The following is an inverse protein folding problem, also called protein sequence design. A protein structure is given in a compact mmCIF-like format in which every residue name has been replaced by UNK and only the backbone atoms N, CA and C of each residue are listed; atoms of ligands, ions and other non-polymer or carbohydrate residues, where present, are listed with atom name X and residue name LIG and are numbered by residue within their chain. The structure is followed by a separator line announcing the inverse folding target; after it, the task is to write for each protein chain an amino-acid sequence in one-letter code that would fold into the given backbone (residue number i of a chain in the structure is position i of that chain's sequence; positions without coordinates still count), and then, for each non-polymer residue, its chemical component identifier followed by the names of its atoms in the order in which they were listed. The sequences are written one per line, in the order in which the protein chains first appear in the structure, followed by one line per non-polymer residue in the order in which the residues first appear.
data_IF_744210139727
#
_entry.id   IF_744210139727
#
_cell.length_a   1.000
_cell.length_b   1.000
_cell.length_c   1.000
_cell.angle_alpha   90.00
_cell.angle_beta   90.00
_cell.angle_gamma   90.00
#
_symmetry.space_group_name_H-M   'P 1'
#
loop_
_entity.id
_entity.type
_entity.pdbx_description
1 polymer ?
#
# COMPACT_ATOMS: atom_id res chain seq x y z
N UNK A 1 30.08 -7.42 18.38
CA UNK A 1 30.13 -6.11 17.12
C UNK A 1 29.02 -6.91 15.90
N UNK A 2 28.08 -6.42 15.69
CA UNK A 2 27.78 -6.77 14.30
C UNK A 2 27.56 -6.23 13.35
N UNK A 3 27.97 -6.82 12.30
CA UNK A 3 28.71 -5.76 11.00
C UNK A 3 27.04 -5.53 10.34
N UNK A 4 27.02 -3.91 10.35
CA UNK A 4 25.81 -3.57 9.55
C UNK A 4 25.33 -4.00 8.23
N UNK A 5 24.75 -4.76 8.52
CA UNK A 5 24.50 -5.06 6.63
C UNK A 5 23.77 -3.69 5.73
N UNK A 6 24.73 -3.42 4.87
CA UNK A 6 24.34 -2.40 4.12
C UNK A 6 23.51 -3.06 3.03
N UNK A 7 22.06 -2.97 3.15
CA UNK A 7 20.72 -3.52 2.24
C UNK A 7 21.22 -2.91 1.38
N UNK A 8 21.26 -3.40 0.16
CA UNK A 8 21.30 -3.09 -0.92
C UNK A 8 19.34 -2.92 -1.70
N UNK A 9 19.11 -1.44 -1.67
CA UNK A 9 18.08 -1.05 -2.26
C UNK A 9 17.33 -1.78 -2.91
N UNK A 10 17.75 -2.67 -3.80
CA UNK A 10 17.11 -3.27 -5.33
C UNK A 10 15.87 -4.71 -5.02
N UNK A 11 15.62 -4.85 -4.46
CA UNK A 11 14.58 -5.49 -4.40
C UNK A 11 12.82 -5.49 -3.88
N UNK A 12 12.27 -4.58 -5.07
CA UNK A 12 10.70 -4.21 -4.62
C UNK A 12 10.07 -3.53 -3.78
N UNK A 13 10.44 -2.22 -3.76
CA UNK A 13 9.32 -1.32 -2.98
C UNK A 13 8.69 -1.27 -4.12
N UNK A 14 7.20 -0.98 -3.03
CA UNK A 14 5.83 -0.77 -3.25
C UNK A 14 5.06 0.81 -3.31
N UNK A 15 5.38 1.26 -2.34
CA UNK A 15 5.09 2.26 -2.35
C UNK A 15 6.04 3.34 -0.97
N UNK A 16 5.60 4.85 -0.84
CA UNK A 16 6.45 5.61 -0.28
C UNK A 16 5.60 6.55 0.04
N UNK A 17 5.85 7.12 1.87
CA UNK A 17 4.79 7.88 2.50
C UNK A 17 5.95 8.68 3.13
N UNK A 18 5.76 10.19 3.32
CA UNK A 18 6.61 10.89 4.50
C UNK A 18 5.21 11.09 5.68
N UNK A 19 6.06 10.77 6.92
CA UNK A 19 5.22 10.58 8.06
C UNK A 19 6.16 11.05 9.15
N UNK A 20 5.45 11.93 10.08
CA UNK A 20 6.78 12.41 11.15
C UNK A 20 7.87 13.10 10.70
N UNK A 21 8.09 13.91 9.65
CA UNK A 21 9.08 13.92 8.49
C UNK A 21 10.22 13.62 8.58
N UNK A 22 10.00 11.95 8.36
CA UNK A 22 11.01 10.71 7.67
C UNK A 22 10.41 10.17 6.68
N UNK A 23 10.99 9.79 5.93
CA UNK A 23 10.52 8.83 4.45
C UNK A 23 10.77 7.61 4.83
N UNK A 24 9.02 6.88 4.69
CA UNK A 24 8.86 5.92 4.80
C UNK A 24 8.88 4.84 3.44
N UNK A 25 9.05 4.09 3.33
CA UNK A 25 8.45 2.88 2.49
C UNK A 25 8.29 1.23 2.85
N UNK A 26 6.89 1.12 2.19
CA UNK A 26 6.75 -0.69 1.85
C UNK A 26 7.36 -0.99 1.07
N UNK A 27 8.18 -2.44 1.47
CA UNK A 27 9.02 -3.02 1.22
C UNK A 27 8.76 -4.20 0.87
N UNK A 28 8.94 -5.54 0.06
CA UNK A 28 8.51 -6.46 -0.36
C UNK A 28 8.58 -7.62 1.03
N UNK A 29 7.33 -8.01 1.07
CA UNK A 29 7.18 -8.81 2.04
C UNK A 29 6.67 -7.84 3.68
N UNK A 30 5.36 -7.10 3.12
CA UNK A 30 5.26 -6.48 3.99
C UNK A 30 5.93 -5.63 5.19
N UNK A 31 7.78 -5.02 4.50
CA UNK A 31 8.23 -4.72 5.67
C UNK A 31 8.36 -3.17 5.61
N UNK A 32 8.59 -2.26 6.48
CA UNK A 32 7.98 -1.21 6.38
C UNK A 32 9.76 -0.36 6.86
N UNK A 33 10.40 0.25 5.88
CA UNK A 33 11.64 0.95 5.76
C UNK A 33 11.83 2.11 6.26
N UNK A 34 12.67 2.83 6.49
CA UNK A 34 13.08 4.42 6.74
C UNK A 34 14.06 4.54 5.74
N UNK A 35 13.99 5.54 5.16
CA UNK A 35 14.90 6.56 3.93
C UNK A 35 15.70 7.88 4.55
N UNK A 36 16.89 7.51 4.84
CA UNK A 36 17.93 8.48 4.98
C UNK A 36 17.91 9.41 3.61
N UNK A 37 17.67 10.81 3.34
CA UNK A 37 17.44 11.71 2.92
C UNK A 37 19.00 12.66 2.34
N UNK A 38 20.21 12.07 1.96
CA UNK A 38 21.75 12.58 1.90
C UNK A 38 21.53 13.87 0.92
N UNK A 39 22.63 14.73 1.05
CA UNK A 39 23.22 15.28 0.00
C UNK A 39 24.44 14.84 -0.33
N UNK A 40 25.20 14.78 -2.18
CA UNK A 40 26.61 14.50 -1.92
C UNK A 40 26.66 15.73 -3.08
N UNK A 41 27.10 17.08 -2.67
CA UNK A 41 27.79 17.99 -3.25
C UNK A 41 25.89 18.74 -3.65
N UNK A 42 25.58 18.51 -4.84
CA UNK A 42 23.68 19.43 -5.07
C UNK A 42 22.83 18.00 -5.30
N UNK A 43 23.48 16.85 -5.22
CA UNK A 43 22.27 15.37 -5.56
C UNK A 43 22.00 14.90 -4.31
N UNK A 44 20.57 14.63 -4.17
CA UNK A 44 20.15 14.18 -3.35
C UNK A 44 20.42 12.46 -3.16
N UNK A 45 21.02 11.71 -2.41
CA UNK A 45 21.05 10.49 -2.23
C UNK A 45 20.06 9.91 -1.19
N UNK A 46 19.41 9.09 -1.81
CA UNK A 46 18.02 8.23 -1.16
C UNK A 46 19.47 6.65 -0.44
N UNK A 47 19.32 6.68 1.09
CA UNK A 47 19.78 5.14 1.49
C UNK A 47 18.53 4.85 2.86
N UNK A 48 18.58 3.58 2.45
CA UNK A 48 17.61 2.78 3.45
C UNK A 48 18.21 2.57 5.04
N UNK A 49 18.12 3.61 5.95
CA UNK A 49 18.42 3.31 6.58
C UNK A 49 18.40 2.35 7.87
N UNK A 50 17.23 1.98 7.80
CA UNK A 50 16.22 1.09 8.84
C UNK A 50 15.04 0.17 8.71
N UNK A 51 15.04 -0.99 9.06
CA UNK A 51 13.44 -1.92 8.86
C UNK A 51 13.08 -1.90 10.10
N UNK A 52 12.20 -1.24 10.07
CA UNK A 52 11.60 -0.69 11.70
C UNK A 52 10.04 -1.83 11.82
N UNK A 53 9.60 -2.70 10.89
CA UNK A 53 8.73 -3.99 10.88
C UNK A 53 9.16 -4.63 9.81
N UNK A 54 9.73 -5.99 10.29
CA UNK A 54 10.30 -6.62 9.71
C UNK A 54 8.92 -7.66 9.35
N UNK A 55 7.98 -8.20 8.52
CA UNK A 55 6.96 -9.03 7.98
C UNK A 55 8.05 -10.13 7.76
N UNK A 56 7.88 -11.38 7.93
CA UNK A 56 7.88 -12.62 7.70
C UNK A 56 7.43 -14.06 7.86
N UNK A 57 6.57 -13.26 9.23
CA UNK A 57 5.57 -14.39 9.86
C UNK A 57 4.24 -14.38 9.65
N UNK A 58 3.81 -13.61 8.78
CA UNK A 58 1.99 -13.51 8.68
C UNK A 58 1.81 -14.09 7.42
N UNK A 59 3.10 -14.12 6.45
CA UNK A 59 2.55 -14.55 5.21
C UNK A 59 1.30 -15.68 4.79
N UNK A 60 0.33 -14.79 4.64
CA UNK A 60 -1.04 -15.39 4.13
C UNK A 60 -1.98 -15.76 5.10
N UNK A 61 -2.60 -14.63 5.98
CA UNK A 61 -3.57 -13.90 6.43
C UNK A 61 -4.50 -13.33 4.80
N UNK A 62 -4.78 -14.36 4.31
CA UNK A 62 -5.46 -13.74 3.36
C UNK A 62 -7.00 -13.54 3.81
N UNK A 63 -7.67 -11.95 2.90
CA UNK A 63 -8.81 -11.95 3.56
C UNK A 63 -9.87 -13.27 3.17
N UNK A 64 -10.48 -13.52 4.22
CA UNK A 64 -11.46 -14.72 4.83
C UNK A 64 -12.08 -15.10 3.05
N UNK A 65 -12.76 -14.22 2.45
CA UNK A 65 -13.20 -14.27 1.28
C UNK A 65 -12.44 -14.77 -0.39
N UNK A 66 -11.28 -14.80 -0.25
CA UNK A 66 -10.03 -15.36 -0.93
C UNK A 66 -9.68 -16.68 -0.39
N UNK A 67 -10.22 -17.67 -2.00
CA UNK A 67 -9.51 -19.01 -1.95
C UNK A 67 -7.76 -19.33 -1.85
N UNK A 68 -7.18 -19.88 -1.07
CA UNK A 68 -5.90 -20.33 -0.94
C UNK A 68 -4.99 -20.80 -2.95
N UNK A 69 -5.89 -22.09 -3.02
CA UNK A 69 -5.93 -22.35 -4.61
C UNK A 69 -5.31 -21.40 -5.89
N UNK A 70 -6.05 -19.92 -5.55
CA UNK A 70 -5.46 -18.79 -6.62
C UNK A 70 -4.31 -18.12 -6.28
N UNK A 71 -3.39 -17.87 -7.44
CA UNK A 71 -2.56 -16.93 -7.09
C UNK A 71 -3.17 -15.36 -7.63
N UNK A 72 -2.85 -14.97 -6.65
CA UNK A 72 -3.28 -13.23 -6.70
C UNK A 72 -2.02 -12.07 -6.71
N UNK A 73 -2.17 -11.38 -7.66
CA UNK A 73 -1.42 -10.26 -8.03
C UNK A 73 -1.57 -9.23 -6.62
N UNK A 74 -0.63 -8.91 -6.01
CA UNK A 74 -0.63 -7.34 -4.73
C UNK A 74 0.00 -5.90 -5.10
N UNK A 75 -0.86 -5.11 -4.89
CA UNK A 75 -0.45 -3.57 -4.94
C UNK A 75 -0.69 -3.70 -4.04
N UNK A 76 0.56 -2.50 -2.86
CA UNK A 76 0.52 -1.89 -1.64
C UNK A 76 0.77 -0.41 -2.00
N UNK A 77 0.09 0.28 -1.17
CA UNK A 77 -0.02 2.06 -1.22
C UNK A 77 0.26 2.21 0.01
N UNK A 78 1.10 3.50 0.65
CA UNK A 78 1.57 3.69 1.70
C UNK A 78 0.87 5.30 1.66
N UNK A 79 0.18 5.30 3.17
CA UNK A 79 -0.55 6.37 3.08
C UNK A 79 -0.36 7.35 4.29
N UNK A 80 0.02 8.06 4.46
CA UNK A 80 0.19 9.45 5.86
C UNK A 80 -1.17 9.98 6.16
N UNK A 81 -2.34 9.60 7.01
CA UNK A 81 -3.02 10.44 7.54
C UNK A 81 -3.08 10.56 8.88
N UNK A 82 -3.39 12.09 9.41
CA UNK A 82 -3.77 12.20 10.81
C UNK A 82 -2.77 11.85 11.75
N UNK A 83 -1.66 11.65 11.53
CA UNK A 83 -0.84 11.34 12.27
C UNK A 83 -0.75 9.73 12.59
N UNK A 84 -1.59 9.16 11.38
CA UNK A 84 -1.54 7.37 11.54
C UNK A 84 -0.56 7.23 9.96
N UNK A 85 0.17 6.37 10.13
CA UNK A 85 0.88 5.28 8.33
C UNK A 85 0.03 4.25 7.88
N UNK A 86 -0.67 3.92 7.49
CA UNK A 86 -1.68 3.02 7.00
C UNK A 86 -0.73 2.58 5.54
N UNK A 87 -0.80 1.61 5.69
CA UNK A 87 -0.97 0.29 4.77
C UNK A 87 -2.28 0.26 3.89
N UNK A 88 -2.41 0.16 2.35
CA UNK A 88 -3.61 -0.41 1.79
C UNK A 88 -2.82 -1.52 0.82
N UNK A 89 -3.28 -2.70 1.28
CA UNK A 89 -3.03 -4.18 0.27
C UNK A 89 -3.91 -4.38 -0.94
N UNK A 90 -4.27 -4.72 -2.02
CA UNK A 90 -5.24 -4.32 -3.21
C UNK A 90 -4.64 -5.79 -3.70
N UNK A 91 -5.73 -6.53 -3.70
CA UNK A 91 -5.68 -8.01 -3.99
C UNK A 91 -6.42 -8.13 -5.67
N UNK A 92 -5.70 -8.19 -6.18
CA UNK A 92 -5.93 -9.02 -7.58
C UNK A 92 -5.76 -10.30 -8.52
N UNK A 93 -6.99 -10.63 -8.82
CA UNK A 93 -6.97 -12.04 -9.66
C UNK A 93 -6.84 -11.55 -11.00
N UNK A 94 -5.80 -12.47 -11.60
CA UNK A 94 -6.19 -12.60 -13.32
C UNK A 94 -7.07 -13.98 -14.05
N UNK A 95 -7.92 -13.87 -14.33
CA UNK A 95 -9.05 -15.06 -14.44
C UNK A 95 -8.13 -15.42 -15.67
N UNK A 96 -7.59 -15.15 -16.66
CA UNK A 96 -6.95 -15.78 -18.18
C UNK A 96 -5.12 -15.72 -17.67
N UNK A 97 -4.79 -16.62 -16.96
CA UNK A 97 -3.63 -16.70 -16.45
C UNK A 97 -2.80 -17.32 -17.53
N UNK A 98 -3.27 -17.62 -19.09
CA UNK A 98 -3.00 -18.36 -20.17
C UNK A 98 -2.98 -17.09 -21.26
N UNK A 99 -3.70 -16.47 -20.83
CA UNK A 99 -3.38 -15.03 -21.84
C UNK A 99 -2.24 -14.23 -22.12
N UNK A 100 -1.00 -14.37 -23.06
CA UNK A 100 -0.10 -13.32 -23.29
C UNK A 100 -0.29 -12.20 -23.80
N UNK A 101 -1.59 -11.83 -23.57
CA UNK A 101 -2.09 -10.22 -23.56
C UNK A 101 -1.72 -9.53 -22.22
N UNK A 102 -1.19 -8.25 -22.68
CA UNK A 102 -0.65 -7.17 -21.06
C UNK A 102 -1.78 -6.40 -20.98
N UNK A 103 -2.99 -6.70 -21.58
CA UNK A 103 -4.54 -6.51 -21.15
C UNK A 103 -4.79 -6.57 -20.08
N UNK A 104 -5.23 -5.61 -19.06
CA UNK A 104 -5.61 -5.78 -17.98
C UNK A 104 -7.15 -6.21 -18.19
N UNK A 105 -7.90 -6.63 -19.15
CA UNK A 105 -9.03 -7.03 -18.92
C UNK A 105 -9.04 -8.48 -17.98
N UNK A 106 -8.43 -9.01 -18.49
CA UNK A 106 -8.77 -10.02 -16.99
C UNK A 106 -8.37 -9.84 -15.79
N UNK A 107 -7.74 -8.82 -15.78
CA UNK A 107 -7.36 -8.52 -14.13
C UNK A 107 -9.17 -7.97 -13.37
N UNK A 108 -9.49 -8.72 -12.54
CA UNK A 108 -9.76 -8.21 -11.42
C UNK A 108 -10.07 -7.91 -9.78
N UNK A 109 -10.61 -6.92 -9.69
CA UNK A 109 -10.43 -6.50 -8.04
C UNK A 109 -11.24 -7.40 -7.01
N UNK A 110 -10.12 -7.90 -6.13
CA UNK A 110 -10.99 -8.95 -5.14
C UNK A 110 -11.40 -9.05 -3.57
N UNK A 111 -10.15 -8.03 -3.40
CA UNK A 111 -10.03 -7.81 -2.17
C UNK A 111 -9.44 -6.47 -1.87
N UNK A 112 -9.38 -5.43 -0.46
CA UNK A 112 -8.73 -4.43 -0.09
C UNK A 112 -8.60 -5.21 1.49
N UNK A 113 -7.35 -4.80 1.81
CA UNK A 113 -6.91 -4.76 3.66
C UNK A 113 -6.20 -3.11 3.90
N UNK A 114 -6.55 -2.87 5.09
CA UNK A 114 -5.59 -1.74 5.58
C UNK A 114 -5.15 -2.23 6.45
N UNK A 115 -4.09 -1.77 6.83
CA UNK A 115 -3.53 -2.00 8.56
C UNK A 115 -2.66 -0.30 8.92
N UNK A 116 -2.66 -0.79 10.23
CA UNK A 116 -2.49 0.70 10.65
C UNK A 116 -0.68 0.22 10.64
N UNK A 117 0.39 0.81 10.85
CA UNK A 117 1.53 0.87 11.53
C UNK A 117 1.86 1.02 12.96
N UNK A 118 1.78 0.14 13.76
CA UNK A 118 1.80 -0.06 15.02
C UNK A 118 2.96 0.29 15.78
N UNK A 119 3.92 1.32 15.58
CA UNK A 119 5.31 1.67 15.89
C UNK A 119 5.69 1.67 17.59
N UNK A 120 4.55 1.34 18.33
CA UNK A 120 5.02 1.32 19.97
C UNK A 120 6.02 0.60 20.44
N UNK A 121 5.73 -0.72 19.63
CA UNK A 121 6.99 -1.78 19.76
C UNK A 121 8.36 -1.73 18.92
N UNK A 122 9.17 -2.95 19.38
CA UNK A 122 10.70 -2.70 18.55
C UNK A 122 10.53 -4.40 18.65
N UNK A 123 10.35 -4.71 17.08
CA UNK A 123 10.12 -4.30 16.27
C UNK A 123 8.60 -4.06 16.30
N UNK A 124 8.15 -2.80 15.00
CA UNK A 124 6.95 -2.42 15.13
C UNK A 124 6.18 -3.77 14.56
N UNK A 125 4.57 -3.22 14.07
CA UNK A 125 3.89 -4.53 13.28
C UNK A 125 2.89 -3.81 12.90
N UNK A 126 2.11 -4.74 11.64
CA UNK A 126 1.35 -4.14 11.37
C UNK A 126 -0.03 -4.55 11.58
N UNK A 127 -1.15 -3.59 11.76
CA UNK A 127 -2.55 -3.86 12.65
C UNK A 127 -3.32 -3.61 12.26
N UNK A 128 -3.87 -4.99 11.31
CA UNK A 128 -5.46 -5.08 10.67
C UNK A 128 -6.27 -3.63 10.98
N UNK A 129 -6.92 -2.90 10.33
CA UNK A 129 -8.06 -1.78 10.66
C UNK A 129 -9.17 -2.34 9.52
N UNK A 130 -10.58 -1.71 10.15
CA UNK A 130 -11.79 -2.51 10.20
C UNK A 130 -12.33 -0.51 9.62
N UNK A 131 -11.38 0.65 10.39
CA UNK A 131 -12.17 1.95 10.50
C UNK A 131 -11.21 2.86 10.30
N UNK A 132 -11.45 3.53 9.34
CA UNK A 132 -10.75 4.91 9.47
C UNK A 132 -10.93 6.28 9.82
N UNK A 133 -11.97 6.12 11.26
CA UNK A 133 -12.39 7.21 11.89
C UNK A 133 -13.00 8.36 10.94
N UNK A 134 -13.96 7.96 10.30
CA UNK A 134 -15.00 8.71 9.68
C UNK A 134 -14.54 9.27 8.26
N UNK A 135 -13.47 8.78 7.90
CA UNK A 135 -12.54 8.82 6.74
C UNK A 135 -12.57 7.94 5.49
N UNK A 136 -12.53 8.82 4.85
CA UNK A 136 -12.66 7.97 3.13
C UNK A 136 -11.28 8.06 2.65
N UNK A 137 -10.59 6.86 1.88
CA UNK A 137 -9.18 7.14 1.73
C UNK A 137 -9.16 6.53 0.34
N UNK A 138 -8.77 7.42 -0.29
CA UNK A 138 -8.34 7.44 -2.02
C UNK A 138 -7.57 6.55 -1.96
N UNK A 139 -6.78 5.78 -2.83
CA UNK A 139 -5.80 5.26 -3.08
C UNK A 139 -5.41 5.32 -4.59
N UNK A 140 -4.17 5.10 -5.45
CA UNK A 140 -3.81 5.57 -6.82
C UNK A 140 -2.15 5.30 -6.48
N UNK A 141 -1.67 5.17 -7.11
CA UNK A 141 0.09 4.91 -8.12
C UNK A 141 0.14 6.22 -7.84
N UNK A 142 -0.26 7.71 -8.10
CA UNK A 142 0.35 8.66 -8.20
C UNK A 142 0.23 9.85 -7.24
N UNK A 143 -1.08 9.26 -6.63
CA UNK A 143 -2.06 10.01 -5.42
C UNK A 143 -2.95 9.36 -4.58
N UNK A 144 -1.92 8.90 -2.97
CA UNK A 144 -2.94 8.25 -2.26
C UNK A 144 -3.07 9.73 -1.15
N UNK A 145 -4.42 9.56 -0.43
CA UNK A 145 -4.98 10.69 0.27
C UNK A 145 -6.47 10.51 1.20
N UNK A 146 -6.04 10.89 2.48
CA UNK A 146 -7.20 10.51 2.77
C UNK A 146 -8.02 11.99 3.65
N UNK A 147 -9.39 11.99 3.06
CA UNK A 147 -10.58 12.62 3.46
C UNK A 147 -11.08 12.85 4.56
N UNK A 148 -11.39 13.65 5.21
CA UNK A 148 -12.99 13.46 6.01
C UNK A 148 -14.19 13.65 5.09
N UNK A 149 -14.88 12.22 5.46
CA UNK A 149 -16.19 11.67 4.61
C UNK A 149 -17.01 13.40 4.76
N UNK A 150 -17.02 13.11 6.29
CA UNK A 150 -18.25 14.99 6.93
C UNK A 150 -18.01 16.28 5.45
N UNK A 151 -17.25 16.46 5.00
CA UNK A 151 -16.42 17.45 4.32
C UNK A 151 -17.19 17.38 2.87
N UNK A 152 -17.89 16.34 2.46
CA UNK A 152 -18.06 16.03 0.78
C UNK A 152 -19.28 15.01 0.48
N UNK A 153 -20.58 15.31 0.17
CA UNK A 153 -21.46 14.95 0.14
C UNK A 153 -21.42 13.81 -1.03
N UNK A 154 -21.51 12.47 -0.77
CA UNK A 154 -21.43 11.74 -1.70
C UNK A 154 -20.70 10.59 -1.06
N UNK A 155 -19.74 10.89 -0.64
CA UNK A 155 -18.44 9.92 0.14
C UNK A 155 -19.09 9.20 0.96
N UNK A 156 -18.64 8.24 1.72
CA UNK A 156 -18.80 7.37 2.49
C UNK A 156 -17.96 7.06 3.58
N UNK A 157 -17.81 7.22 4.86
CA UNK A 157 -16.88 6.79 5.76
C UNK A 157 -16.28 5.43 5.82
N UNK A 158 -15.01 5.37 6.34
CA UNK A 158 -14.30 4.27 6.39
C UNK A 158 -14.45 3.45 5.30
N UNK A 159 -14.35 4.19 3.80
CA UNK A 159 -14.47 3.60 2.39
C UNK A 159 -13.22 3.41 1.99
N UNK A 160 -12.33 2.65 1.06
CA UNK A 160 -11.28 2.93 0.42
C UNK A 160 -12.10 3.26 -1.27
N UNK A 161 -11.46 4.43 -1.71
CA UNK A 161 -11.99 5.11 -2.83
C UNK A 161 -10.51 4.60 -3.51
N UNK A 162 -10.84 3.53 -4.77
CA UNK A 162 -9.13 3.62 -5.58
C UNK A 162 -9.54 4.13 -6.73
N UNK A 163 -8.46 4.31 -7.75
CA UNK A 163 -8.43 5.10 -8.53
C UNK A 163 -7.58 3.87 -9.80
N UNK A 164 -8.48 3.35 -10.82
CA UNK A 164 -7.40 2.41 -11.11
C UNK A 164 -6.50 2.95 -12.20
N UNK A 165 -5.04 2.76 -12.10
CA UNK A 165 -4.22 3.22 -13.01
C UNK A 165 -3.85 2.05 -13.77
N UNK A 166 -4.77 1.25 -14.70
CA UNK A 166 -4.33 0.57 -15.48
C UNK A 166 -3.42 1.74 -16.98
N UNK A 167 -2.35 1.18 -16.89
CA UNK A 167 -1.57 1.46 -18.39
C UNK A 167 -2.16 0.33 -19.35
N UNK A 168 -2.72 1.59 -19.95
CA UNK A 168 -3.56 1.64 -21.64
C UNK A 168 -4.15 2.37 -22.43
N UNK A 169 -4.01 2.92 -23.67
CA UNK A 169 -3.29 3.64 -24.41
C UNK A 169 -4.72 5.03 -24.38
N UNK A 170 -4.73 5.95 -23.98
CA UNK A 170 -5.27 7.56 -24.74
C UNK A 170 -6.95 7.55 -24.67
N UNK A 171 -7.53 7.25 -23.69
CA UNK A 171 -8.71 7.73 -23.66
C UNK A 171 -9.76 7.55 -22.32
N UNK A 172 -10.53 8.77 -21.96
CA UNK A 172 -10.51 8.90 -20.61
C UNK A 172 -11.28 7.65 -20.06
N UNK A 173 -10.97 7.81 -18.54
CA UNK A 173 -10.81 7.22 -17.16
C UNK A 173 -12.65 6.93 -16.75
N UNK A 174 -13.36 5.73 -17.26
CA UNK A 174 -14.65 5.53 -16.44
C UNK A 174 -14.12 5.17 -15.27
N UNK A 175 -14.05 6.29 -14.00
CA UNK A 175 -14.52 6.37 -12.59
C UNK A 175 -15.18 4.94 -12.08
N UNK A 176 -14.43 3.46 -11.84
CA UNK A 176 -15.20 2.36 -11.22
C UNK A 176 -14.68 2.96 -10.14
N UNK A 177 -15.37 3.92 -8.71
CA UNK A 177 -15.53 3.57 -7.81
C UNK A 177 -15.62 2.46 -6.93
N UNK A 178 -15.00 1.43 -6.52
CA UNK A 178 -15.78 -0.31 -5.92
C UNK A 178 -15.21 0.34 -4.76
N UNK A 179 -16.82 0.66 -3.68
CA UNK A 179 -16.94 0.72 -1.90
C UNK A 179 -16.45 -0.64 -1.96
N UNK A 180 -15.47 -0.59 -0.96
CA UNK A 180 -15.27 -1.68 -0.08
C UNK A 180 -15.20 -0.80 1.56
N UNK A 181 -16.94 -1.38 2.36
CA UNK A 181 -16.87 -0.93 3.39
C UNK A 181 -16.12 -2.03 4.44
N UNK A 182 -15.35 -1.59 4.91
CA UNK A 182 -14.32 -2.16 6.28
C UNK A 182 -15.70 -2.88 7.46
N UNK A 183 -15.92 -3.72 7.11
CA UNK A 183 -16.65 -4.42 7.89
C UNK A 183 -16.62 -4.76 9.49
#
# INVERSE_FOLDING_TARGET
MSRGRHMEPSRCLSDVAFFNGKLYGVAFGDKLVIFEIGYIGSKPKISVTECIINSRDDLWDLPQSLSREKGYMLREYLVESCGRLLKVTWFIHNDCPSSRSLSFEHYRTVAFDAFEADLSTNPGHWRRVYKLGGQALFVGRHCSKLFAAEEYNGIQEDCIYFMCDYPWPDSAVILFVTLVCTT
#
